data_IF_292988596666
#
_entry.id   IF_292988596666
#
_cell.length_a   1.000
_cell.length_b   1.000
_cell.length_c   1.000
_cell.angle_alpha   90.00
_cell.angle_beta   90.00
_cell.angle_gamma   90.00
#
_symmetry.space_group_name_H-M   'P 1'
#
loop_
_entity.id
_entity.type
_entity.pdbx_description
1 polymer ?
#
# COMPACT_ATOMS: atom_id res chain seq x y z
N UNK A 1 5.26 -30.95 -8.27
CA UNK A 1 4.41 -29.73 -8.18
C UNK A 1 5.42 -28.78 -8.93
N UNK A 2 4.86 -27.92 -9.36
CA UNK A 2 5.61 -26.72 -9.72
C UNK A 2 6.13 -25.03 -9.17
N UNK A 3 7.46 -25.03 -8.71
CA UNK A 3 7.55 -23.86 -7.63
C UNK A 3 6.99 -22.79 -7.76
N UNK A 4 6.37 -22.17 -9.11
CA UNK A 4 5.38 -20.90 -8.90
C UNK A 4 3.78 -21.69 -8.63
N UNK A 5 3.08 -22.29 -9.02
CA UNK A 5 1.69 -22.88 -8.22
C UNK A 5 2.02 -22.50 -6.45
N UNK A 6 2.97 -23.04 -5.91
CA UNK A 6 3.40 -23.36 -4.66
C UNK A 6 3.44 -21.73 -3.60
N UNK A 7 3.89 -20.96 -4.34
CA UNK A 7 4.12 -19.44 -4.56
C UNK A 7 2.59 -18.67 -4.75
N UNK A 8 1.99 -18.68 -5.46
CA UNK A 8 0.73 -18.63 -5.97
C UNK A 8 -0.43 -19.19 -5.10
N UNK A 9 -0.15 -20.11 -4.40
CA UNK A 9 -1.07 -20.80 -3.35
C UNK A 9 -0.84 -20.30 -1.73
N UNK A 10 0.82 -19.74 -2.14
CA UNK A 10 1.29 -18.79 -0.40
C UNK A 10 0.77 -17.41 -0.90
N UNK A 11 0.33 -16.96 -1.62
CA UNK A 11 0.26 -15.29 -2.32
C UNK A 11 -1.46 -15.23 -1.86
N UNK A 12 -2.19 -16.60 -2.30
CA UNK A 12 -3.62 -16.92 -1.59
C UNK A 12 -3.92 -16.88 -0.30
N UNK A 13 -2.68 -17.63 0.59
CA UNK A 13 -2.89 -17.62 2.26
C UNK A 13 -3.12 -16.36 2.51
N UNK A 14 -3.85 -16.11 2.75
CA UNK A 14 -4.29 -14.72 3.39
C UNK A 14 -3.40 -14.62 4.96
N UNK A 15 -3.16 -15.83 5.05
CA UNK A 15 -2.46 -15.62 7.27
C UNK A 15 -1.34 -15.42 6.86
N UNK A 16 -0.09 -14.97 5.87
CA UNK A 16 0.75 -14.07 5.77
C UNK A 16 1.19 -13.11 5.70
N UNK A 17 2.34 -12.38 6.70
CA UNK A 17 2.27 -11.24 6.07
C UNK A 17 2.45 -10.71 4.95
N UNK A 18 2.10 -9.62 4.29
CA UNK A 18 2.09 -9.08 2.48
C UNK A 18 3.86 -8.97 2.76
N UNK A 19 4.47 -8.53 3.29
CA UNK A 19 6.14 -8.48 2.84
C UNK A 19 6.71 -9.78 2.85
N UNK A 20 6.09 -10.89 3.24
CA UNK A 20 6.67 -12.12 3.02
C UNK A 20 6.55 -12.46 1.17
N UNK A 21 4.73 -12.51 1.02
CA UNK A 21 4.55 -12.61 -0.36
C UNK A 21 5.54 -11.60 -1.60
N UNK A 22 5.59 -10.22 -0.97
CA UNK A 22 6.16 -9.47 -2.07
C UNK A 22 8.03 -9.37 -1.90
N UNK A 23 8.49 -10.61 -0.91
CA UNK A 23 9.64 -10.88 -0.83
C UNK A 23 9.69 -12.17 -1.71
N UNK A 24 8.61 -12.91 -1.86
CA UNK A 24 8.87 -14.07 -3.04
C UNK A 24 8.57 -13.61 -4.35
N UNK A 25 7.67 -12.63 -4.49
CA UNK A 25 7.48 -11.67 -5.99
C UNK A 25 8.78 -11.61 -6.63
N UNK A 26 9.40 -10.86 -5.61
CA UNK A 26 10.98 -9.82 -5.55
C UNK A 26 11.79 -11.21 -6.37
N UNK A 27 11.88 -12.29 -5.98
CA UNK A 27 12.72 -13.21 -6.06
C UNK A 27 12.33 -13.92 -7.38
N UNK A 28 11.08 -14.03 -7.82
CA UNK A 28 10.47 -15.19 -8.90
C UNK A 28 10.77 -13.99 -10.13
N UNK A 29 10.65 -12.27 -10.13
CA UNK A 29 10.50 -11.31 -10.52
C UNK A 29 12.46 -11.47 -11.09
N UNK A 30 13.60 -11.77 -10.15
CA UNK A 30 14.54 -11.74 -11.01
C UNK A 30 14.82 -13.12 -11.45
N UNK A 31 14.36 -14.35 -11.06
CA UNK A 31 14.51 -15.42 -11.77
C UNK A 31 14.18 -15.64 -13.37
N UNK A 32 13.20 -14.88 -13.15
CA UNK A 32 12.21 -14.50 -14.63
C UNK A 32 12.88 -13.49 -15.36
N UNK A 33 13.59 -12.57 -15.19
CA UNK A 33 14.97 -11.69 -15.96
C UNK A 33 13.64 -10.01 -16.16
N UNK A 34 12.78 -10.37 -15.21
CA UNK A 34 11.41 -9.07 -15.55
C UNK A 34 12.37 -8.41 -13.84
N UNK A 35 12.68 -7.10 -14.74
CA UNK A 35 13.08 -6.17 -13.92
C UNK A 35 12.07 -4.84 -13.29
N UNK A 36 11.08 -4.69 -14.20
CA UNK A 36 9.58 -4.18 -13.75
C UNK A 36 8.93 -4.71 -12.73
N UNK A 37 8.99 -5.72 -12.80
CA UNK A 37 7.98 -6.54 -11.12
C UNK A 37 9.55 -6.69 -10.14
N UNK A 38 10.38 -7.19 -10.29
CA UNK A 38 11.00 -6.80 -9.64
C UNK A 38 11.31 -5.32 -8.45
N UNK A 39 11.37 -4.50 -9.53
CA UNK A 39 11.44 -2.77 -9.11
C UNK A 39 10.11 -2.71 -8.42
N UNK A 40 8.81 -2.58 -9.08
CA UNK A 40 7.75 -2.83 -8.44
C UNK A 40 7.82 -3.85 -6.83
N UNK A 41 8.28 -4.62 -6.84
CA UNK A 41 8.01 -5.69 -5.58
C UNK A 41 8.60 -4.83 -4.37
N UNK A 42 9.88 -4.29 -4.71
CA UNK A 42 11.10 -3.63 -4.14
C UNK A 42 10.30 -2.08 -3.48
N UNK A 43 9.72 -1.40 -4.34
CA UNK A 43 9.38 0.16 -4.20
C UNK A 43 7.44 -0.21 -3.27
N UNK A 44 6.87 -1.49 -3.49
CA UNK A 44 5.80 -1.81 -2.51
C UNK A 44 6.34 -2.65 -1.51
N UNK A 45 7.50 -2.77 -1.01
CA UNK A 45 8.08 -3.25 0.39
C UNK A 45 8.91 -1.95 0.95
N UNK A 46 9.34 -1.04 0.14
CA UNK A 46 10.19 -0.01 1.18
C UNK A 46 9.58 1.41 1.18
N UNK A 47 8.50 1.25 0.69
CA UNK A 47 7.48 2.25 -0.04
C UNK A 47 7.91 3.34 -1.00
N UNK A 48 7.02 4.02 -1.99
CA UNK A 48 7.41 4.52 -3.36
C UNK A 48 7.75 6.54 -1.95
N UNK A 49 8.83 7.12 -3.25
CA UNK A 49 9.41 8.36 -2.46
C UNK A 49 8.36 9.52 -3.07
N UNK A 50 8.90 10.47 -3.04
CA UNK A 50 7.81 12.00 -3.17
C UNK A 50 8.11 12.25 -4.78
N UNK A 51 8.76 11.30 -5.63
CA UNK A 51 8.83 11.88 -7.15
C UNK A 51 8.93 10.23 -7.54
N UNK A 52 7.88 9.38 -7.07
CA UNK A 52 7.88 8.03 -7.93
C UNK A 52 6.47 8.21 -8.18
N UNK A 53 7.00 7.14 -9.52
CA UNK A 53 5.31 7.13 -10.45
C UNK A 53 4.28 5.69 -9.37
N UNK A 54 3.49 6.08 -8.67
CA UNK A 54 2.45 5.37 -8.26
C UNK A 54 2.06 4.65 -9.05
N UNK A 55 1.87 3.02 -9.00
CA UNK A 55 0.26 2.01 -9.56
C UNK A 55 -0.59 2.94 -9.64
N UNK A 56 -1.51 2.72 -10.69
CA UNK A 56 -2.72 3.03 -10.77
C UNK A 56 -3.54 2.75 -10.02
N UNK A 57 -3.32 1.45 -9.24
CA UNK A 57 -4.19 0.70 -8.46
C UNK A 57 -4.17 1.38 -7.11
N UNK A 58 -2.96 2.64 -6.94
CA UNK A 58 -2.85 3.71 -5.88
C UNK A 58 -3.42 5.11 -5.98
N UNK A 59 -3.67 5.04 -7.37
CA UNK A 59 -3.72 6.62 -7.38
C UNK A 59 -5.50 6.64 -7.32
N UNK A 60 -6.37 5.91 -6.68
CA UNK A 60 -7.88 6.45 -6.36
C UNK A 60 -7.75 7.05 -5.35
N UNK A 61 -7.65 8.40 -6.13
CA UNK A 61 -8.11 9.55 -4.78
C UNK A 61 -9.65 9.22 -3.80
N UNK A 62 -9.68 8.70 -2.88
CA UNK A 62 -10.53 7.86 -1.96
C UNK A 62 -10.40 7.52 -0.70
N UNK A 63 -9.41 7.91 -0.57
CA UNK A 63 -9.34 6.99 0.98
C UNK A 63 -10.09 7.44 2.28
N UNK A 64 -11.05 6.69 2.86
CA UNK A 64 -11.66 7.90 3.65
C UNK A 64 -10.60 8.36 4.82
N UNK A 65 -10.30 9.05 5.33
CA UNK A 65 -9.31 9.05 6.36
C UNK A 65 -10.44 9.56 7.63
N UNK A 66 -10.47 8.63 8.48
CA UNK A 66 -10.57 8.87 10.00
C UNK A 66 -9.72 9.95 11.19
N UNK A 67 -10.57 10.24 11.91
CA UNK A 67 -9.96 11.68 12.96
C UNK A 67 -10.72 11.30 13.93
N UNK A 68 -9.49 11.34 15.03
CA UNK A 68 -10.64 11.50 16.64
C UNK A 68 -9.98 13.21 16.52
N UNK A 69 -11.26 13.90 17.01
CA UNK A 69 -11.62 15.07 17.28
C UNK A 69 -11.86 15.02 18.77
N UNK A 70 -10.75 15.94 19.98
CA UNK A 70 -11.31 16.40 21.38
C UNK A 70 -11.93 17.68 21.11
N UNK A 71 -12.67 17.49 21.96
CA UNK A 71 -13.60 19.06 22.41
C UNK A 71 -13.62 19.61 24.06
N UNK A 72 -14.01 20.56 24.02
CA UNK A 72 -13.91 21.08 25.42
C UNK A 72 -15.19 20.25 26.23
N UNK A 73 -14.69 20.22 27.66
CA UNK A 73 -15.42 19.45 28.41
C UNK A 73 -15.33 17.47 28.26
N UNK A 74 -14.05 17.25 28.13
CA UNK A 74 -13.83 15.70 27.63
C UNK A 74 -14.66 14.92 26.40
N UNK A 75 -15.61 15.81 25.63
CA UNK A 75 -16.08 15.35 24.55
C UNK A 75 -15.10 14.72 23.52
N UNK A 76 -15.31 13.09 23.20
CA UNK A 76 -14.81 13.03 21.96
C UNK A 76 -15.30 12.22 20.42
N UNK A 77 -15.16 12.85 19.82
CA UNK A 77 -15.97 11.74 18.51
C UNK A 77 -14.23 11.05 18.14
N UNK A 78 -14.57 9.92 18.13
CA UNK A 78 -13.90 9.04 17.46
C UNK A 78 -14.17 8.51 15.93
N UNK A 79 -12.90 8.16 15.69
CA UNK A 79 -12.78 7.43 13.81
C UNK A 79 -14.30 8.26 13.10
N UNK A 80 -14.28 9.32 13.28
CA UNK A 80 -15.01 10.16 12.22
C UNK A 80 -14.92 10.56 10.79
N UNK A 81 -15.05 10.28 9.99
CA UNK A 81 -14.97 10.48 8.62
C UNK A 81 -14.41 11.97 8.28
N UNK A 82 -13.32 12.01 7.68
CA UNK A 82 -12.48 13.75 7.95
C UNK A 82 -13.14 13.99 6.21
N UNK A 83 -13.83 14.76 5.87
CA UNK A 83 -14.58 15.26 4.59
C UNK A 83 -13.24 15.55 3.57
N UNK A 84 -13.33 15.15 2.33
CA UNK A 84 -12.04 15.40 1.36
C UNK A 84 -11.88 16.64 0.96
N UNK A 85 -12.68 17.37 0.96
CA UNK A 85 -12.86 19.06 0.82
C UNK A 85 -11.97 19.65 1.54
N UNK A 86 -11.31 19.16 2.57
CA UNK A 86 -10.21 19.76 3.54
C UNK A 86 -8.83 19.52 3.75
N UNK A 87 -8.64 18.34 3.08
CA UNK A 87 -7.27 17.75 2.72
C UNK A 87 -6.95 18.60 1.99
N UNK A 88 -5.32 18.84 2.11
CA UNK A 88 -4.82 19.48 1.46
C UNK A 88 -4.05 19.06 0.44
N UNK A 89 -4.20 19.34 -1.33
CA UNK A 89 -3.57 18.49 -2.08
C UNK A 89 -2.08 18.26 -1.65
N UNK A 90 -1.23 18.64 -0.62
CA UNK A 90 0.13 18.55 -0.46
C UNK A 90 -0.48 16.87 0.51
N UNK A 91 -1.05 16.89 1.47
CA UNK A 91 -1.73 15.42 2.32
C UNK A 91 -1.83 14.32 1.14
N UNK A 92 -2.71 14.59 0.00
CA UNK A 92 -2.80 13.51 -1.36
C UNK A 92 -1.28 13.36 -1.77
N UNK A 93 -0.69 14.18 -2.35
CA UNK A 93 0.45 14.23 -2.67
C UNK A 93 1.67 13.80 -2.01
N UNK A 94 1.55 13.36 -0.58
CA UNK A 94 2.80 13.12 0.29
C UNK A 94 2.75 11.37 0.11
N UNK A 95 1.98 11.07 -0.94
CA UNK A 95 2.13 9.75 -1.44
C UNK A 95 2.76 10.27 -2.65
N UNK A 96 2.27 11.19 -3.80
CA UNK A 96 3.28 11.41 -5.19
C UNK A 96 4.70 11.20 -4.80
#
# INVERSE_FOLDING_TARGET
MSRLAALIDQAADSTRPLSDVLRQVKIVASRIGDRELAKWASDELNGYGPDDELPPYRAERGFPVQGDWSGPAGSRITNAEISSVWITDDFIGCVS
#
